data_IF_685243755643
#
_entry.id   IF_685243755643
#
_cell.length_a   1.000
_cell.length_b   1.000
_cell.length_c   1.000
_cell.angle_alpha   90.00
_cell.angle_beta   90.00
_cell.angle_gamma   90.00
#
_symmetry.space_group_name_H-M   'P 1'
#
loop_
_entity.id
_entity.type
_entity.pdbx_description
1 polymer ?
#
# COMPACT_ATOMS: atom_id res chain seq x y z
N UNK A 1 -7.92 -18.35 -38.34
CA UNK A 1 -6.51 -17.71 -38.19
C UNK A 1 -6.70 -16.57 -36.57
N UNK A 2 -6.05 -17.33 -35.66
CA UNK A 2 -5.99 -16.21 -34.30
C UNK A 2 -4.63 -15.86 -34.63
N UNK A 3 -4.66 -14.64 -33.92
CA UNK A 3 -3.90 -13.52 -33.79
C UNK A 3 -3.31 -13.60 -32.47
N UNK A 4 -1.67 -13.69 -32.20
CA UNK A 4 -1.06 -14.11 -30.94
C UNK A 4 -1.13 -12.96 -30.32
N UNK A 5 -1.11 -12.64 -29.15
CA UNK A 5 -1.36 -11.79 -28.08
C UNK A 5 -0.25 -11.48 -28.08
N UNK A 6 0.32 -10.68 -28.95
CA UNK A 6 1.99 -9.92 -28.90
C UNK A 6 1.75 -9.35 -27.54
N UNK A 7 2.92 -10.01 -26.47
CA UNK A 7 3.38 -9.77 -25.31
C UNK A 7 3.36 -8.24 -24.92
N UNK A 8 2.92 -7.48 -24.22
CA UNK A 8 2.76 -6.50 -24.09
C UNK A 8 4.22 -6.41 -23.06
N UNK A 9 5.10 -5.92 -23.19
CA UNK A 9 6.66 -5.69 -22.62
C UNK A 9 6.18 -4.63 -21.45
N UNK A 10 6.02 -4.71 -20.40
CA UNK A 10 5.89 -3.56 -19.53
C UNK A 10 6.88 -2.77 -19.77
N UNK A 11 5.83 -1.57 -20.22
CA UNK A 11 6.45 -0.25 -19.91
C UNK A 11 7.25 -0.08 -19.22
N UNK A 12 8.72 0.93 -19.45
CA UNK A 12 9.96 1.38 -18.00
C UNK A 12 9.14 1.43 -16.82
N UNK A 13 9.53 0.62 -15.70
CA UNK A 13 8.72 0.56 -14.34
C UNK A 13 8.72 2.12 -14.19
N UNK A 14 8.98 2.95 -14.51
CA UNK A 14 9.10 4.59 -13.78
C UNK A 14 7.38 5.12 -13.85
N UNK A 15 6.89 4.61 -15.09
CA UNK A 15 5.51 5.24 -15.18
C UNK A 15 4.53 4.34 -14.77
N UNK A 16 4.45 3.66 -13.96
CA UNK A 16 3.12 2.47 -13.28
C UNK A 16 2.31 3.62 -12.17
N UNK A 17 1.45 4.36 -12.62
CA UNK A 17 0.63 4.88 -11.94
C UNK A 17 -0.07 4.55 -10.93
N UNK A 18 -0.12 3.02 -10.80
CA UNK A 18 -0.26 2.36 -9.50
C UNK A 18 0.59 2.39 -8.35
N UNK A 19 1.96 2.26 -8.98
CA UNK A 19 3.15 2.54 -8.01
C UNK A 19 3.20 4.11 -7.52
N UNK A 20 3.05 4.92 -8.63
CA UNK A 20 3.04 6.54 -7.90
C UNK A 20 1.51 6.93 -7.06
N UNK A 21 0.53 5.84 -6.74
CA UNK A 21 -0.62 5.95 -5.83
C UNK A 21 -0.26 5.05 -4.85
N UNK A 22 0.12 3.98 -5.28
CA UNK A 22 0.74 3.14 -3.39
C UNK A 22 1.86 3.63 -2.77
N UNK A 23 2.57 4.49 -3.47
CA UNK A 23 3.75 5.54 -2.84
C UNK A 23 3.16 6.78 -1.88
N UNK A 24 2.27 7.51 -3.00
CA UNK A 24 1.15 8.23 -1.85
C UNK A 24 0.16 8.16 -0.55
N UNK A 25 -0.36 6.85 -1.13
CA UNK A 25 -1.28 6.73 -0.28
C UNK A 25 -0.40 5.61 1.45
N UNK A 26 0.87 5.27 1.26
CA UNK A 26 2.07 4.26 2.08
C UNK A 26 2.39 6.34 2.71
N UNK A 27 2.48 7.18 2.70
CA UNK A 27 3.06 8.39 2.80
C UNK A 27 2.15 8.50 3.50
N UNK A 28 0.83 9.01 3.00
CA UNK A 28 -0.16 9.64 4.14
C UNK A 28 -0.13 8.60 5.22
N UNK A 29 -0.30 7.34 4.89
CA UNK A 29 -0.88 6.47 6.04
C UNK A 29 0.58 6.93 7.42
N UNK A 30 1.70 6.97 6.65
CA UNK A 30 2.35 6.96 7.65
C UNK A 30 2.78 8.10 8.43
N UNK A 31 1.99 9.65 8.13
CA UNK A 31 1.82 10.65 8.53
C UNK A 31 0.58 10.58 9.66
N UNK A 32 -0.38 10.12 8.91
CA UNK A 32 -1.62 9.74 9.81
C UNK A 32 -1.27 8.89 11.27
N UNK A 33 -0.55 8.20 11.17
CA UNK A 33 0.00 7.25 12.19
C UNK A 33 1.09 7.44 13.18
N UNK A 34 1.85 8.75 12.74
CA UNK A 34 2.48 9.73 12.93
C UNK A 34 2.14 10.80 14.13
N UNK A 35 1.16 11.47 13.53
CA UNK A 35 -0.26 11.90 13.74
C UNK A 35 -1.21 11.80 14.78
N UNK A 36 -1.39 10.43 14.95
CA UNK A 36 -2.08 10.10 16.34
C UNK A 36 -0.89 9.35 17.15
N UNK A 37 0.24 9.35 17.25
CA UNK A 37 1.46 9.26 18.11
C UNK A 37 1.53 7.56 18.27
N UNK A 38 1.16 6.78 16.96
CA UNK A 38 1.23 5.40 17.29
C UNK A 38 2.59 5.14 16.33
N UNK A 39 2.79 3.66 17.21
CA UNK A 39 4.49 3.21 16.31
C UNK A 39 3.45 1.84 15.30
N UNK A 40 4.51 1.60 14.46
CA UNK A 40 4.00 0.65 13.42
C UNK A 40 3.19 -0.47 13.87
N UNK A 41 3.46 -1.04 15.33
CA UNK A 41 3.16 -2.17 15.94
C UNK A 41 1.92 -1.82 16.87
N UNK A 42 1.82 -0.33 17.44
CA UNK A 42 0.55 -0.02 17.66
C UNK A 42 -0.79 0.15 16.91
N UNK A 43 -0.12 0.45 15.46
CA UNK A 43 -1.64 0.45 14.52
C UNK A 43 -1.24 -1.22 13.96
N UNK A 44 -0.41 -1.69 14.10
CA UNK A 44 -0.63 -3.23 13.66
C UNK A 44 -2.09 -4.03 14.62
N UNK A 45 -1.85 -3.80 16.01
CA UNK A 45 -2.43 -4.08 16.59
C UNK A 45 -3.70 -3.74 17.01
N UNK A 46 -3.99 -2.59 16.56
CA UNK A 46 -5.17 -1.80 16.53
C UNK A 46 -5.87 -2.62 15.15
N UNK A 47 -5.24 -2.45 14.02
CA UNK A 47 -6.05 -3.34 13.14
C UNK A 47 -6.08 -4.26 12.50
N UNK A 48 -5.39 -5.37 13.06
CA UNK A 48 -5.39 -6.52 13.08
C UNK A 48 -4.56 -6.96 11.31
N UNK A 49 -3.61 -6.10 10.99
CA UNK A 49 -2.80 -6.06 10.34
C UNK A 49 -1.41 -6.55 10.15
N UNK A 50 -0.89 -7.25 10.12
CA UNK A 50 0.57 -7.71 10.62
C UNK A 50 1.90 -6.64 10.44
N UNK A 51 2.66 -6.35 11.25
CA UNK A 51 3.43 -5.16 11.31
C UNK A 51 4.24 -5.16 9.80
N UNK A 52 4.30 -6.41 9.51
CA UNK A 52 5.42 -6.59 8.17
C UNK A 52 4.73 -5.82 6.79
N UNK A 53 3.12 -6.65 6.93
CA UNK A 53 2.53 -5.79 6.09
C UNK A 53 2.66 -3.78 6.39
N UNK A 54 2.25 -3.39 7.13
CA UNK A 54 1.91 -2.33 7.85
C UNK A 54 3.24 -1.75 7.27
N UNK A 55 4.83 -2.37 7.23
CA UNK A 55 6.32 -1.47 6.71
C UNK A 55 5.91 -1.46 5.03
N UNK A 56 5.10 -2.53 4.56
CA UNK A 56 5.36 -2.49 2.93
C UNK A 56 4.26 -1.56 2.42
N UNK A 57 2.84 -1.59 3.37
CA UNK A 57 1.89 -0.34 3.11
C UNK A 57 2.67 1.03 3.11
N UNK A 58 3.42 1.57 4.10
CA UNK A 58 3.71 2.70 4.43
C UNK A 58 5.13 3.15 3.50
N UNK A 59 5.62 1.98 3.20
CA UNK A 59 6.59 2.24 1.98
C UNK A 59 5.72 2.63 0.72
N UNK A 60 4.89 2.04 0.51
CA UNK A 60 3.99 2.10 -0.82
C UNK A 60 4.72 0.95 -1.67
N UNK A 61 4.84 -0.38 -1.15
CA UNK A 61 5.67 -1.54 -1.93
C UNK A 61 4.68 -2.78 -1.95
N UNK A 62 4.19 -3.64 -2.75
CA UNK A 62 3.47 -4.70 -2.96
C UNK A 62 2.04 -4.69 -3.46
N UNK A 63 1.71 -5.80 -3.00
CA UNK A 63 -0.07 -5.97 -3.69
C UNK A 63 -0.68 -5.87 -1.89
N UNK A 64 -1.33 -4.59 -2.08
CA UNK A 64 -2.31 -4.01 -0.97
C UNK A 64 -3.43 -4.42 -2.02
N UNK A 65 -4.00 -4.90 -0.80
CA UNK A 65 -5.98 -4.82 -0.88
C UNK A 65 -6.48 -4.03 -0.22
N UNK A 66 -7.76 -3.36 -1.05
CA UNK A 66 -8.57 -2.08 -0.40
C UNK A 66 -9.12 -2.14 1.33
N UNK A 67 -9.31 -3.78 1.45
CA UNK A 67 -9.86 -4.42 3.10
C UNK A 67 -8.71 -4.13 3.52
N UNK A 68 -7.40 -4.14 3.55
CA UNK A 68 -6.25 -3.88 4.48
C UNK A 68 -6.13 -2.50 4.49
N UNK A 69 -6.36 -2.08 3.47
CA UNK A 69 -6.47 -0.11 3.69
C UNK A 69 -7.28 0.37 4.14
N UNK A 70 -8.77 -0.23 4.36
CA UNK A 70 -9.89 0.10 4.86
C UNK A 70 -9.63 0.36 6.19
N UNK A 71 -9.08 -1.34 7.12
CA UNK A 71 -8.50 -1.40 8.26
C UNK A 71 -7.83 -0.77 8.76
N UNK A 72 -7.02 -0.56 8.41
CA UNK A 72 -5.58 0.22 8.60
C UNK A 72 -6.39 1.80 8.68
N UNK A 73 -6.89 2.49 7.71
CA UNK A 73 -7.76 3.50 7.99
C UNK A 73 -8.57 4.07 8.93
N UNK A 74 -9.61 2.44 9.20
CA UNK A 74 -10.65 3.42 10.63
C UNK A 74 -9.85 3.17 11.81
N UNK A 75 -8.55 2.46 11.60
CA UNK A 75 -7.61 2.32 12.66
C UNK A 75 -7.17 3.25 13.37
N UNK A 76 -6.85 4.13 12.04
CA UNK A 76 -6.46 5.64 12.60
C UNK A 76 -7.60 6.74 13.04
N UNK A 77 -8.78 6.25 12.67
CA UNK A 77 -9.45 7.53 13.38
C UNK A 77 -10.13 7.93 11.91
#
# INVERSE_FOLDING_TARGET
MSRPIEALTPAKAEDDPARELLERVGSRLRAARRAAGLTQRALSERSGVSPRYLVHLEAGTGNVSLGVLSRVAAALG
#
